data_IF_704455014746
#
_entry.id   IF_704455014746
#
_cell.length_a   1.000
_cell.length_b   1.000
_cell.length_c   1.000
_cell.angle_alpha   90.00
_cell.angle_beta   90.00
_cell.angle_gamma   90.00
#
_symmetry.space_group_name_H-M   'P 1'
#
loop_
_entity.id
_entity.type
_entity.pdbx_description
1 polymer ?
#
# COMPACT_ATOMS: atom_id res chain seq x y z
N UNK A 1 34.85 -67.99 -12.31
CA UNK A 1 34.59 -67.28 -11.13
C UNK A 1 34.61 -65.76 -11.32
N UNK A 2 33.54 -65.20 -11.66
CA UNK A 2 31.48 -65.37 -11.73
C UNK A 2 31.80 -63.78 -10.54
N UNK A 3 31.96 -62.68 -10.90
CA UNK A 3 30.93 -61.67 -11.03
C UNK A 3 30.75 -60.81 -9.69
N UNK A 4 31.11 -59.95 -9.71
CA UNK A 4 30.65 -58.58 -9.03
C UNK A 4 29.84 -57.72 -9.72
N UNK A 5 28.91 -57.91 -9.90
CA UNK A 5 27.67 -57.40 -10.39
C UNK A 5 27.42 -55.63 -10.13
N UNK A 6 28.25 -54.69 -10.72
CA UNK A 6 28.23 -52.85 -10.56
C UNK A 6 26.97 -52.56 -11.02
N UNK A 7 25.71 -52.70 -9.81
CA UNK A 7 24.63 -51.74 -10.10
C UNK A 7 24.51 -50.57 -10.79
N UNK A 8 24.05 -50.51 -12.15
CA UNK A 8 23.74 -49.34 -13.02
C UNK A 8 22.80 -48.71 -12.85
N UNK A 9 22.77 -47.56 -11.56
CA UNK A 9 21.95 -47.20 -11.45
C UNK A 9 21.30 -46.20 -13.06
N UNK A 10 20.47 -46.31 -14.09
CA UNK A 10 20.67 -45.54 -14.88
C UNK A 10 19.83 -44.19 -14.54
N UNK A 11 20.80 -43.39 -14.98
CA UNK A 11 20.24 -41.93 -14.91
C UNK A 11 19.36 -41.67 -16.10
N UNK A 12 18.13 -41.66 -15.40
CA UNK A 12 16.88 -41.01 -16.64
C UNK A 12 17.23 -39.54 -16.87
N UNK A 13 16.95 -38.45 -17.70
CA UNK A 13 17.23 -37.79 -18.86
C UNK A 13 16.22 -37.09 -17.48
N UNK A 14 16.68 -35.92 -16.90
CA UNK A 14 15.65 -34.87 -15.98
C UNK A 14 14.64 -33.67 -17.14
N UNK A 15 13.85 -34.30 -16.90
CA UNK A 15 12.91 -33.57 -18.11
C UNK A 15 13.32 -31.66 -17.97
N UNK A 16 13.83 -31.28 -18.73
CA UNK A 16 14.45 -29.95 -18.97
C UNK A 16 12.69 -28.85 -18.55
N UNK A 17 12.73 -28.95 -17.01
CA UNK A 17 11.26 -28.15 -16.69
C UNK A 17 11.81 -26.14 -16.83
N UNK A 18 11.08 -25.89 -17.85
CA UNK A 18 11.19 -24.45 -18.69
C UNK A 18 11.31 -23.45 -17.45
N UNK A 19 12.59 -23.21 -17.58
CA UNK A 19 13.31 -22.04 -16.45
C UNK A 19 11.90 -21.20 -16.42
N UNK A 20 11.92 -20.16 -15.07
CA UNK A 20 10.89 -19.09 -15.22
C UNK A 20 11.55 -18.45 -16.34
N UNK A 21 10.19 -17.44 -16.83
CA UNK A 21 10.57 -16.40 -17.70
C UNK A 21 11.65 -15.11 -17.16
N UNK A 22 12.68 -15.28 -17.17
CA UNK A 22 13.72 -13.78 -16.68
C UNK A 22 12.86 -13.37 -17.50
N UNK A 23 12.72 -11.76 -16.40
CA UNK A 23 12.33 -10.24 -16.20
C UNK A 23 13.32 -9.69 -17.54
N UNK A 24 12.77 -9.48 -18.42
CA UNK A 24 13.88 -8.93 -19.28
C UNK A 24 14.68 -7.86 -18.55
N UNK A 25 16.00 -7.98 -18.74
CA UNK A 25 16.97 -6.44 -18.26
C UNK A 25 17.36 -6.19 -18.61
N UNK A 26 17.11 -5.95 -20.32
CA UNK A 26 17.64 -4.90 -20.75
C UNK A 26 16.68 -3.90 -21.27
N UNK A 27 17.51 -2.31 -21.22
CA UNK A 27 16.98 -1.17 -21.03
C UNK A 27 15.66 -1.18 -22.34
N UNK A 28 14.23 -0.98 -21.56
CA UNK A 28 13.67 -0.60 -23.47
C UNK A 28 13.89 0.60 -24.13
N UNK A 29 13.54 0.22 -25.42
CA UNK A 29 14.05 1.30 -26.22
C UNK A 29 13.04 2.66 -26.56
N UNK A 30 12.81 2.59 -25.23
CA UNK A 30 12.28 4.47 -24.86
C UNK A 30 12.44 4.92 -24.17
N UNK A 31 12.02 6.45 -23.54
CA UNK A 31 12.44 6.94 -22.98
C UNK A 31 11.19 7.03 -21.87
N UNK A 32 11.61 7.43 -20.52
CA UNK A 32 10.20 8.14 -19.98
C UNK A 32 9.79 9.29 -20.43
N UNK A 33 10.66 10.29 -21.04
CA UNK A 33 9.80 11.47 -21.84
C UNK A 33 9.41 10.74 -23.29
N UNK A 34 9.55 10.50 -24.12
CA UNK A 34 8.97 9.24 -25.08
C UNK A 34 7.47 9.06 -24.57
N UNK A 35 7.34 8.81 -22.76
CA UNK A 35 6.22 8.08 -22.63
C UNK A 35 5.14 9.14 -22.09
N UNK A 36 6.17 10.07 -21.38
CA UNK A 36 5.10 11.37 -21.11
C UNK A 36 4.14 12.02 -22.18
N UNK A 37 4.94 12.07 -23.71
CA UNK A 37 4.87 13.00 -24.86
C UNK A 37 4.00 12.24 -25.04
N UNK A 38 3.22 11.14 -24.63
CA UNK A 38 2.04 10.00 -25.49
C UNK A 38 0.94 10.37 -24.28
N UNK A 39 1.19 11.13 -23.43
CA UNK A 39 0.11 11.00 -23.01
C UNK A 39 -0.61 12.69 -22.93
N UNK A 40 -1.73 12.75 -23.24
CA UNK A 40 -2.67 13.99 -23.45
C UNK A 40 -1.99 14.80 -22.87
N UNK A 41 -2.39 16.61 -22.43
CA UNK A 41 -1.89 17.18 -21.84
C UNK A 41 -3.15 17.54 -20.90
N UNK A 42 -4.03 17.60 -21.22
CA UNK A 42 -5.45 17.39 -19.88
C UNK A 42 -5.77 16.44 -19.00
N UNK A 43 -4.70 15.02 -19.58
CA UNK A 43 -4.64 14.20 -18.29
C UNK A 43 -3.69 14.46 -17.02
N UNK A 44 -2.50 15.75 -17.28
CA UNK A 44 -1.83 15.78 -16.45
C UNK A 44 -2.28 17.39 -15.33
N UNK A 45 -3.38 17.94 -15.78
CA UNK A 45 -3.88 18.76 -15.35
C UNK A 45 -5.00 18.71 -13.66
N UNK A 46 -4.50 18.58 -12.36
CA UNK A 46 -5.22 18.67 -11.49
C UNK A 46 -6.21 19.44 -11.60
N UNK A 47 -7.59 19.69 -11.67
CA UNK A 47 -8.76 20.67 -11.18
C UNK A 47 -9.15 20.62 -9.79
N UNK A 48 -8.52 21.88 -8.76
CA UNK A 48 -8.44 22.21 -7.44
C UNK A 48 -9.93 21.93 -7.00
N UNK A 49 -10.71 22.31 -7.90
CA UNK A 49 -12.19 22.14 -7.63
C UNK A 49 -12.57 21.28 -7.66
N UNK A 50 -12.39 20.19 -8.87
CA UNK A 50 -12.82 18.75 -8.99
C UNK A 50 -12.08 18.23 -7.46
N UNK A 51 -10.79 18.00 -7.29
CA UNK A 51 -10.98 17.69 -6.44
C UNK A 51 -11.06 18.03 -4.58
N UNK A 52 -11.36 19.10 -4.40
CA UNK A 52 -12.13 19.77 -3.44
C UNK A 52 -13.39 19.27 -3.28
N UNK A 53 -13.94 18.93 -4.32
CA UNK A 53 -15.28 18.41 -4.40
C UNK A 53 -15.89 17.19 -3.92
N UNK A 54 -14.84 16.32 -4.15
CA UNK A 54 -14.42 14.64 -3.63
C UNK A 54 -13.78 14.78 -1.96
N UNK A 55 -13.22 15.46 -1.90
CA UNK A 55 -12.91 15.86 -0.49
C UNK A 55 -14.33 16.16 0.35
N UNK A 56 -14.84 17.26 -0.07
CA UNK A 56 -15.99 17.65 0.55
C UNK A 56 -17.14 16.44 0.65
N UNK A 57 -17.00 15.99 -0.23
CA UNK A 57 -18.01 14.81 -0.30
C UNK A 57 -17.84 13.89 0.22
N UNK A 58 -16.34 13.17 0.51
CA UNK A 58 -16.26 12.21 1.65
C UNK A 58 -16.54 12.43 3.34
N UNK A 59 -16.23 13.63 3.47
CA UNK A 59 -16.27 14.19 4.55
C UNK A 59 -17.89 14.66 5.15
N UNK A 60 -18.34 14.42 3.60
CA UNK A 60 -19.89 15.06 4.39
C UNK A 60 -20.71 13.45 4.41
N UNK A 61 -19.91 12.40 3.64
CA UNK A 61 -21.19 11.12 4.46
C UNK A 61 -20.34 10.58 5.32
N UNK A 62 -18.85 10.72 5.80
CA UNK A 62 -18.41 10.54 6.83
C UNK A 62 -19.13 10.99 8.14
N UNK A 63 -19.27 12.59 7.86
CA UNK A 63 -20.13 12.89 9.37
C UNK A 63 -21.43 13.00 9.11
N UNK A 64 -22.25 11.92 8.12
CA UNK A 64 -23.74 11.31 8.22
C UNK A 64 -23.49 10.54 8.76
N UNK A 65 -22.31 9.16 8.28
CA UNK A 65 -22.55 8.19 9.28
C UNK A 65 -22.17 8.53 10.62
N UNK A 66 -21.21 8.72 10.78
CA UNK A 66 -21.10 8.91 12.29
C UNK A 66 -22.30 9.84 13.29
N UNK A 67 -22.85 10.55 12.35
CA UNK A 67 -24.33 11.56 13.41
C UNK A 67 -25.11 9.91 13.30
N UNK A 68 -25.48 9.71 12.58
CA UNK A 68 -26.50 8.16 12.51
C UNK A 68 -26.04 7.36 13.29
N UNK A 69 -25.03 7.26 13.34
CA UNK A 69 -24.05 6.20 14.50
C UNK A 69 -24.43 6.21 15.77
N UNK A 70 -24.12 7.54 16.01
CA UNK A 70 -24.06 8.70 17.00
C UNK A 70 -25.64 8.42 17.87
N UNK A 71 -26.77 8.45 16.77
CA UNK A 71 -27.79 9.10 17.14
C UNK A 71 -28.62 7.91 17.22
N UNK A 72 -28.86 7.00 16.36
CA UNK A 72 -29.85 5.77 16.33
C UNK A 72 -29.10 4.68 17.05
N UNK A 73 -28.08 4.27 16.92
CA UNK A 73 -27.02 2.87 17.62
C UNK A 73 -27.46 2.78 19.31
N UNK A 74 -27.24 3.80 20.12
CA UNK A 74 -27.43 3.73 21.37
C UNK A 74 -29.11 3.64 21.70
N UNK A 75 -29.75 3.89 20.62
CA UNK A 75 -31.45 3.37 20.71
C UNK A 75 -31.86 2.41 20.58
N UNK A 76 -31.18 0.99 19.96
CA UNK A 76 -31.30 0.15 19.67
C UNK A 76 -30.93 -1.13 20.51
N UNK A 77 -32.08 -2.14 20.98
CA UNK A 77 -32.21 -3.22 21.59
C UNK A 77 -30.53 -3.69 21.66
N UNK A 78 -30.17 -4.06 22.71
CA UNK A 78 -29.02 -4.73 23.17
C UNK A 78 -28.03 -5.41 21.99
N UNK A 79 -28.51 -6.64 21.51
CA UNK A 79 -28.21 -7.61 20.37
C UNK A 79 -28.12 -7.06 19.24
N UNK A 80 -28.71 -6.21 18.55
CA UNK A 80 -28.24 -5.14 17.15
C UNK A 80 -27.47 -4.70 17.80
N UNK A 81 -27.79 -3.73 18.64
CA UNK A 81 -26.61 -2.49 18.93
C UNK A 81 -25.13 -3.26 19.19
N UNK A 82 -24.87 -4.00 19.42
CA UNK A 82 -23.74 -4.68 19.61
C UNK A 82 -23.23 -5.27 18.33
N UNK A 83 -24.21 -5.57 16.86
CA UNK A 83 -23.82 -5.75 15.81
C UNK A 83 -23.72 -4.63 15.11
N UNK A 84 -24.38 -3.65 15.55
CA UNK A 84 -24.47 -1.99 14.56
C UNK A 84 -23.21 -1.33 14.53
N UNK A 85 -22.35 -1.34 15.89
CA UNK A 85 -21.02 -0.69 16.04
C UNK A 85 -19.71 -1.67 15.10
N UNK A 86 -19.35 -2.68 14.58
CA UNK A 86 -18.59 -3.21 13.94
C UNK A 86 -18.88 -3.01 12.54
N UNK A 87 -20.14 -3.03 12.13
CA UNK A 87 -21.18 -2.45 11.05
C UNK A 87 -21.22 -1.56 10.69
N UNK A 88 -20.77 -0.38 11.45
CA UNK A 88 -20.45 1.06 11.15
C UNK A 88 -19.03 1.33 11.46
N UNK A 89 -17.99 0.51 12.07
CA UNK A 89 -16.54 0.81 11.93
C UNK A 89 -16.50 0.42 10.46
N UNK A 90 -16.64 -0.61 10.02
CA UNK A 90 -16.53 -1.35 8.87
C UNK A 90 -16.64 -0.48 7.43
N UNK A 91 -18.03 0.57 7.44
CA UNK A 91 -18.29 0.99 6.47
C UNK A 91 -17.91 2.44 6.81
N UNK A 92 -17.67 3.07 7.96
CA UNK A 92 -16.81 3.93 8.78
C UNK A 92 -15.05 4.20 7.72
N UNK A 93 -14.55 3.43 8.45
CA UNK A 93 -13.38 2.77 7.82
C UNK A 93 -13.54 3.03 6.21
N UNK A 94 -14.42 2.54 5.33
CA UNK A 94 -14.01 1.93 3.92
C UNK A 94 -13.47 3.69 3.19
N UNK A 95 -14.73 4.78 3.91
CA UNK A 95 -14.76 6.17 3.79
C UNK A 95 -13.75 6.89 3.93
N UNK A 96 -13.33 6.53 5.30
CA UNK A 96 -11.91 7.19 5.92
C UNK A 96 -10.78 6.78 5.07
N UNK A 97 -10.84 5.70 4.49
CA UNK A 97 -9.55 5.08 3.96
C UNK A 97 -9.97 6.03 1.98
N UNK A 98 -11.08 6.52 1.92
CA UNK A 98 -11.02 7.86 0.70
C UNK A 98 -10.31 9.11 1.07
N UNK A 99 -10.91 9.26 2.19
CA UNK A 99 -9.93 10.23 2.97
C UNK A 99 -8.65 9.88 3.35
N UNK A 100 -8.14 9.33 3.39
CA UNK A 100 -6.54 8.31 3.75
C UNK A 100 -5.46 8.75 2.18
N UNK A 101 -6.39 7.89 1.12
CA UNK A 101 -6.17 7.82 -0.85
C UNK A 101 -5.99 9.69 -0.45
N UNK A 102 -6.81 10.38 -0.52
CA UNK A 102 -7.03 11.75 -1.07
C UNK A 102 -5.60 12.64 -0.40
N UNK A 103 -4.96 12.21 0.91
CA UNK A 103 -3.81 12.65 1.48
C UNK A 103 -2.33 12.00 1.05
N UNK A 104 -2.88 11.16 0.87
CA UNK A 104 -1.79 10.12 -0.04
C UNK A 104 -1.54 10.87 -1.57
N UNK A 105 -2.40 11.49 -2.11
CA UNK A 105 -2.40 11.52 -3.47
C UNK A 105 -1.74 13.45 -3.23
N UNK A 106 -2.14 14.12 -2.09
CA UNK A 106 -1.58 15.17 -1.88
C UNK A 106 0.02 14.98 -1.48
N UNK A 107 0.55 14.17 -1.26
CA UNK A 107 1.85 13.48 -1.00
C UNK A 107 2.71 13.47 -2.48
N UNK A 108 1.55 13.37 -3.38
CA UNK A 108 2.54 12.92 -4.64
C UNK A 108 2.26 13.90 -5.65
N UNK A 109 1.66 15.33 -4.76
CA UNK A 109 1.62 16.46 -5.71
C UNK A 109 0.90 16.09 -6.83
N UNK A 110 -0.26 15.47 -6.57
CA UNK A 110 -1.03 15.32 -7.61
C UNK A 110 -2.79 15.67 -7.08
N UNK A 111 -2.67 16.30 -6.19
CA UNK A 111 -3.84 17.18 -5.57
C UNK A 111 -4.56 18.14 -6.48
N UNK A 112 -3.38 19.01 -6.32
CA UNK A 112 -3.80 20.18 -7.18
C UNK A 112 -1.95 21.09 -7.88
N UNK A 113 -2.61 21.88 -9.10
CA UNK A 113 -1.04 22.39 -8.78
C UNK A 113 -0.50 23.04 -8.13
N UNK A 114 -0.63 23.14 -6.97
CA UNK A 114 0.04 24.35 -5.89
C UNK A 114 0.39 23.43 -4.89
N UNK A 115 2.03 22.87 -4.77
CA UNK A 115 2.20 21.92 -3.71
C UNK A 115 2.19 22.31 -2.33
N UNK A 116 2.61 23.80 -2.02
CA UNK A 116 1.83 24.63 -0.73
C UNK A 116 0.14 23.85 -0.38
N UNK A 117 -0.32 23.72 -0.95
CA UNK A 117 -2.07 23.29 -0.95
C UNK A 117 -1.61 22.07 -0.41
N UNK A 118 -1.53 21.07 -1.69
CA UNK A 118 -1.25 19.85 -1.30
C UNK A 118 -0.42 19.61 0.16
N UNK A 119 0.43 20.00 0.36
CA UNK A 119 1.20 19.76 1.93
C UNK A 119 0.39 20.49 2.86
N UNK A 120 0.00 21.31 3.09
CA UNK A 120 -1.37 21.99 3.80
C UNK A 120 -2.43 20.85 3.93
N UNK A 121 -3.44 20.50 2.95
CA UNK A 121 -4.38 19.56 2.87
C UNK A 121 -4.31 18.57 3.54
N UNK A 122 -2.77 17.69 2.86
CA UNK A 122 -2.51 16.36 3.19
C UNK A 122 -2.09 16.13 4.61
N UNK A 123 -1.49 17.40 5.02
CA UNK A 123 -1.06 17.62 6.74
C UNK A 123 -2.08 17.46 7.89
N UNK A 124 -3.19 18.43 7.33
CA UNK A 124 -4.41 18.39 7.72
C UNK A 124 -5.15 17.07 8.10
N UNK A 125 -5.18 16.68 7.15
CA UNK A 125 -6.19 15.04 6.52
C UNK A 125 -5.33 13.68 7.58
N UNK A 126 -4.16 13.80 7.13
CA UNK A 126 -3.14 12.74 7.44
C UNK A 126 -2.83 12.58 8.92
N UNK A 127 -2.88 14.05 9.36
CA UNK A 127 -3.22 14.29 11.18
C UNK A 127 -4.53 13.75 11.61
N UNK A 128 -5.32 14.51 11.03
CA UNK A 128 -6.65 13.58 11.51
C UNK A 128 -6.92 12.16 11.53
N UNK A 129 -6.15 11.62 10.23
CA UNK A 129 -6.31 9.98 10.51
C UNK A 129 -5.04 9.56 11.79
N UNK A 130 -4.62 9.82 12.62
CA UNK A 130 -3.35 9.69 12.89
C UNK A 130 -2.11 9.02 12.33
N UNK A 131 -1.90 9.62 10.90
CA UNK A 131 -0.70 9.58 9.99
C UNK A 131 0.14 10.34 9.63
N UNK A 132 1.64 10.32 10.25
CA UNK A 132 2.67 11.41 10.09
C UNK A 132 2.61 12.04 8.73
N UNK A 133 1.67 13.23 8.43
CA UNK A 133 1.89 13.14 6.89
C UNK A 133 3.76 13.05 6.10
N UNK A 134 4.32 14.36 6.74
CA UNK A 134 5.49 14.77 6.25
C UNK A 134 6.47 13.06 6.26
N UNK A 135 6.98 12.49 7.18
CA UNK A 135 7.49 10.99 7.63
C UNK A 135 6.72 10.54 6.46
N UNK A 136 5.73 10.22 6.34
CA UNK A 136 5.13 8.93 5.69
C UNK A 136 5.53 9.57 4.21
N UNK A 137 5.06 10.62 3.70
CA UNK A 137 4.96 11.60 2.44
C UNK A 137 7.03 11.38 1.70
N UNK A 138 7.77 10.57 2.61
CA UNK A 138 8.94 10.81 2.49
C UNK A 138 9.36 9.19 2.26
N UNK A 139 9.07 8.70 3.39
CA UNK A 139 8.89 7.20 3.17
C UNK A 139 8.44 6.55 1.75
N UNK A 140 6.62 7.31 1.76
CA UNK A 140 6.46 6.73 0.38
C UNK A 140 6.87 6.82 -0.92
N UNK A 141 7.53 8.07 -0.82
CA UNK A 141 8.28 8.48 -2.23
C UNK A 141 9.44 7.37 -2.55
N UNK A 142 10.15 7.16 -1.65
CA UNK A 142 11.12 6.00 -1.28
C UNK A 142 10.70 4.31 -1.79
N UNK A 143 9.40 4.22 -1.25
CA UNK A 143 8.92 3.13 -1.55
C UNK A 143 8.33 3.04 -3.48
N UNK A 144 8.03 3.72 -3.95
CA UNK A 144 6.86 4.02 -5.31
C UNK A 144 8.38 4.18 -6.15
N UNK A 145 9.96 4.28 -5.51
CA UNK A 145 10.56 5.07 -6.47
C UNK A 145 11.07 3.53 -6.71
N UNK A 146 11.02 2.78 -5.50
CA UNK A 146 12.06 1.43 -5.20
C UNK A 146 10.92 -0.04 -5.44
N UNK A 147 9.80 0.45 -5.87
CA UNK A 147 8.34 -0.91 -5.37
C UNK A 147 9.19 -2.12 -6.52
N UNK A 148 9.27 -3.31 -5.38
CA UNK A 148 9.54 -4.57 -5.43
C UNK A 148 11.26 -5.12 -5.72
N UNK A 149 12.18 -3.54 -5.73
CA UNK A 149 13.62 -3.66 -5.61
C UNK A 149 13.72 -5.01 -4.18
N UNK A 150 14.40 -5.35 -4.19
CA UNK A 150 14.90 -6.48 -2.81
C UNK A 150 15.94 -6.19 -2.06
N UNK A 151 16.93 -5.33 -2.69
CA UNK A 151 17.44 -4.38 -2.03
C UNK A 151 17.72 -2.91 -1.79
N UNK A 152 16.22 -2.44 -2.14
CA UNK A 152 16.05 -0.79 -1.39
C UNK A 152 14.59 -0.73 -1.96
N UNK A 153 13.68 -1.32 -1.81
CA UNK A 153 12.45 -1.57 -1.09
C UNK A 153 12.60 -0.58 0.58
N UNK A 154 11.45 -0.36 0.97
CA UNK A 154 11.91 0.04 2.40
C UNK A 154 10.90 -0.62 3.18
N UNK A 155 9.60 -1.09 2.38
CA UNK A 155 8.23 -1.68 2.97
C UNK A 155 8.74 -3.30 3.02
N UNK A 156 8.95 -3.83 1.71
CA UNK A 156 9.39 -5.27 1.47
C UNK A 156 10.50 -5.91 1.35
N UNK A 157 10.99 -6.07 2.10
CA UNK A 157 12.75 -6.17 2.30
C UNK A 157 12.26 -7.80 2.99
N UNK A 158 12.44 -8.91 1.48
CA UNK A 158 12.66 -10.49 2.28
C UNK A 158 14.03 -10.52 2.92
N UNK A 159 13.33 -11.16 4.46
CA UNK A 159 14.74 -11.58 5.47
C UNK A 159 15.76 -12.60 4.92
N UNK A 160 16.43 -12.00 4.37
CA UNK A 160 17.69 -13.55 3.80
C UNK A 160 18.39 -13.38 4.99
N UNK A 161 17.93 -15.30 5.57
CA UNK A 161 18.19 -16.44 6.29
C UNK A 161 17.07 -16.55 7.95
N UNK A 162 17.33 -17.76 7.85
CA UNK A 162 16.58 -18.59 8.99
C UNK A 162 15.85 -17.49 10.45
N UNK A 163 14.27 -17.52 9.57
CA UNK A 163 13.35 -16.36 10.59
C UNK A 163 12.85 -17.63 11.02
N UNK A 164 12.30 -17.24 12.52
CA UNK A 164 11.86 -18.22 13.45
C UNK A 164 10.26 -18.17 12.93
N UNK A 165 9.34 -19.51 13.05
CA UNK A 165 7.31 -19.34 13.34
C UNK A 165 7.11 -17.92 13.96
N UNK A 166 7.87 -17.89 14.78
CA UNK A 166 7.59 -16.25 15.61
C UNK A 166 7.62 -15.35 15.19
N UNK A 167 8.66 -15.24 14.37
CA UNK A 167 9.07 -13.97 13.84
C UNK A 167 7.97 -13.45 12.12
N UNK A 168 7.52 -14.43 11.96
CA UNK A 168 6.63 -14.87 10.84
C UNK A 168 5.25 -14.25 10.97
N UNK A 169 4.98 -14.94 12.42
CA UNK A 169 4.21 -14.70 12.70
C UNK A 169 3.35 -13.18 12.99
N UNK A 170 4.60 -12.38 13.33
CA UNK A 170 4.30 -10.67 13.52
C UNK A 170 4.56 -9.79 12.65
N UNK A 171 4.95 -10.68 11.23
CA UNK A 171 4.74 -9.78 10.09
C UNK A 171 3.99 -9.45 9.63
N UNK A 172 2.91 -11.13 9.17
CA UNK A 172 1.82 -11.32 9.46
C UNK A 172 0.52 -10.92 9.58
N UNK A 173 0.46 -10.23 11.05
CA UNK A 173 0.00 -9.65 12.47
C UNK A 173 0.08 -8.04 11.65
N UNK A 174 1.03 -7.62 10.84
CA UNK A 174 1.45 -6.12 10.53
C UNK A 174 1.82 -4.83 11.41
N UNK A 175 2.10 -5.47 13.23
CA UNK A 175 2.38 -4.93 14.18
C UNK A 175 3.86 -3.87 13.73
N UNK A 176 4.28 -4.52 12.55
CA UNK A 176 5.64 -3.55 12.30
C UNK A 176 5.61 -2.13 11.93
N UNK A 177 4.49 -2.75 10.70
CA UNK A 177 4.01 -0.87 10.09
C UNK A 177 3.21 0.01 11.04
N UNK A 178 2.32 -0.16 12.31
CA UNK A 178 1.56 0.46 13.22
C UNK A 178 2.61 1.19 14.20
N UNK A 179 4.11 0.30 14.06
CA UNK A 179 5.13 1.53 15.15
C UNK A 179 6.02 2.40 14.22
N UNK A 180 5.96 1.99 13.55
CA UNK A 180 7.67 2.72 12.47
C UNK A 180 8.69 2.44 13.19
N UNK A 181 9.28 1.26 13.64
CA UNK A 181 9.96 0.67 14.46
C UNK A 181 11.26 0.40 13.14
N UNK A 182 12.21 1.42 13.01
CA UNK A 182 13.44 0.93 12.20
C UNK A 182 14.10 0.33 13.23
N UNK A 183 14.27 -1.11 13.49
CA UNK A 183 15.02 -2.26 13.92
C UNK A 183 15.72 -3.20 13.47
N UNK A 184 16.94 -2.33 12.82
CA UNK A 184 17.90 -3.81 12.57
C UNK A 184 18.42 -3.25 11.48
N UNK A 185 19.39 -2.19 10.85
CA UNK A 185 20.42 -2.28 10.03
C UNK A 185 21.63 -1.57 11.08
N UNK A 186 22.26 -2.03 11.71
CA UNK A 186 23.93 -1.82 12.11
C UNK A 186 24.24 -3.22 11.35
#
# INVERSE_FOLDING_TARGET
MGAYQRISSELTPKKKESQPRTVPSDKPPFTLGTLKKAIPAHCSQPSLICSFSYLVYDLSVCYTLFYIAKSYIPSLPYSLRYLSWPVYWFIQGAFLSGVWVIGHECGHHAFSDYQWVDNIVGFILHSALMTPFFAWKYSNHKHHSNTGSLSQDEVYLPRLKNVGLKEILLLILGLDFVFGTCTGIS
#
